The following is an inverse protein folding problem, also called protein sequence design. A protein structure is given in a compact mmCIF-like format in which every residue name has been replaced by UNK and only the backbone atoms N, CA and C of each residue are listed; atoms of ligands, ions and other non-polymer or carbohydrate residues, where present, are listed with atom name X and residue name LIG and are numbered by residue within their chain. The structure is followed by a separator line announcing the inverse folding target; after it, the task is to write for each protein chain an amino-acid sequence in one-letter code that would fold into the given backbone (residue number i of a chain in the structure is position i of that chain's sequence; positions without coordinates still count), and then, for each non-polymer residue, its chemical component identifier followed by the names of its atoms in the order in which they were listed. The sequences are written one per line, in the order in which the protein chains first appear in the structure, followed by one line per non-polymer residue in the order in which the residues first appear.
data_IF_694953508368
#
_entry.id   IF_694953508368
#
_cell.length_a   1.000
_cell.length_b   1.000
_cell.length_c   1.000
_cell.angle_alpha   90.00
_cell.angle_beta   90.00
_cell.angle_gamma   90.00
#
_symmetry.space_group_name_H-M   'P 1'
#
loop_
_entity.id
_entity.type
_entity.pdbx_description
1 polymer ?
#
# COMPACT_ATOMS: atom_id res chain seq x y z
N UNK A 1 38.76 12.87 -13.22
CA UNK A 1 37.55 12.67 -12.58
C UNK A 1 37.73 13.24 -11.41
N UNK A 2 37.29 14.20 -10.67
CA UNK A 2 37.62 15.19 -9.47
C UNK A 2 37.20 14.49 -8.78
N UNK A 3 37.80 14.43 -7.47
CA UNK A 3 37.78 13.36 -6.43
C UNK A 3 36.63 14.24 -5.26
N UNK A 4 35.47 14.23 -5.54
CA UNK A 4 34.86 15.13 -4.75
C UNK A 4 35.25 14.71 -3.28
N UNK A 5 35.62 15.58 -2.29
CA UNK A 5 35.67 15.64 -0.98
C UNK A 5 34.55 15.88 -0.09
N UNK A 6 34.35 14.79 0.42
CA UNK A 6 33.11 14.99 1.81
C UNK A 6 32.76 16.04 2.10
N UNK A 7 31.61 16.66 1.77
CA UNK A 7 31.12 17.97 2.25
C UNK A 7 31.38 18.43 3.33
N UNK A 8 31.60 17.09 4.58
CA UNK A 8 32.13 17.80 6.11
C UNK A 8 34.03 18.07 5.96
N UNK A 9 34.54 17.46 5.21
CA UNK A 9 35.22 18.01 4.86
C UNK A 9 35.69 19.31 4.54
N UNK A 10 35.18 19.43 3.09
CA UNK A 10 35.21 21.17 2.65
C UNK A 10 34.81 22.32 3.99
N UNK A 11 33.27 22.02 4.40
CA UNK A 11 33.13 22.74 5.93
C UNK A 11 34.17 23.01 6.38
N UNK A 12 35.02 21.74 6.74
CA UNK A 12 35.75 21.97 8.23
C UNK A 12 37.03 23.06 7.52
N UNK A 13 37.47 22.46 6.39
CA UNK A 13 38.45 23.49 5.78
C UNK A 13 37.89 24.99 5.47
N UNK A 14 36.72 25.19 5.14
CA UNK A 14 36.14 26.54 5.23
C UNK A 14 36.38 27.35 6.58
N UNK A 15 35.76 26.95 7.37
CA UNK A 15 35.94 26.95 8.74
C UNK A 15 37.43 26.99 9.22
N UNK A 16 38.20 26.04 9.18
CA UNK A 16 39.81 26.57 9.60
C UNK A 16 39.93 27.20 8.74
N UNK A 17 39.76 28.20 7.69
CA UNK A 17 40.27 29.24 6.85
C UNK A 17 39.96 30.38 7.09
N UNK A 18 38.50 30.60 8.30
CA UNK A 18 38.36 31.22 8.37
C UNK A 18 38.21 31.70 9.71
N UNK A 19 38.79 31.00 10.36
CA UNK A 19 39.42 31.14 11.84
C UNK A 19 40.97 31.67 11.74
N UNK A 20 41.75 31.00 10.80
CA UNK A 20 43.23 31.56 10.47
C UNK A 20 42.97 32.95 9.52
N UNK A 21 42.16 33.11 8.75
CA UNK A 21 42.11 34.73 8.41
C UNK A 21 41.62 35.66 9.47
N UNK A 22 40.68 35.23 10.42
CA UNK A 22 40.59 36.11 11.38
C UNK A 22 41.39 36.39 12.35
N UNK A 23 42.37 35.64 12.76
CA UNK A 23 43.37 35.71 13.21
C UNK A 23 44.48 36.35 12.31
N UNK A 24 44.50 36.62 11.82
CA UNK A 24 45.44 37.11 10.58
C UNK A 24 44.94 39.04 10.83
N UNK A 25 43.59 38.81 10.65
CA UNK A 25 43.43 40.46 10.54
C UNK A 25 43.48 40.96 12.18
N UNK A 26 42.86 40.03 12.88
CA UNK A 26 43.38 40.81 14.24
C UNK A 26 45.04 40.98 14.86
N UNK A 27 45.75 39.87 13.99
CA UNK A 27 47.48 39.89 14.26
C UNK A 27 47.64 41.52 13.18
N UNK A 28 47.22 42.25 11.78
CA UNK A 28 47.44 43.36 11.34
C UNK A 28 46.66 44.24 12.30
N UNK A 29 45.91 44.53 13.26
CA UNK A 29 45.19 44.91 14.14
C UNK A 29 46.14 45.79 15.06
N UNK A 30 46.32 44.49 15.57
CA UNK A 30 47.68 44.80 16.79
C UNK A 30 48.62 45.44 15.94
N UNK A 31 49.17 45.22 15.35
CA UNK A 31 50.55 46.08 15.16
C UNK A 31 50.09 47.05 14.79
N UNK A 32 49.31 47.10 13.53
CA UNK A 32 48.95 49.05 12.95
C UNK A 32 48.65 49.63 14.35
N UNK A 33 48.29 49.35 15.54
CA UNK A 33 48.20 50.14 16.72
C UNK A 33 49.73 50.53 17.44
N UNK A 34 50.64 49.75 17.20
CA UNK A 34 52.04 50.08 17.26
C UNK A 34 52.76 51.33 16.78
N UNK A 35 52.96 52.62 17.38
CA UNK A 35 53.37 53.30 16.42
C UNK A 35 54.46 53.93 15.82
N UNK A 36 55.68 52.31 15.62
CA UNK A 36 56.69 51.95 14.78
C UNK A 36 56.33 51.96 13.20
N UNK A 37 54.61 50.84 13.20
CA UNK A 37 54.97 50.63 11.68
C UNK A 37 54.73 51.98 10.57
N UNK A 38 54.82 51.84 9.91
CA UNK A 38 54.26 52.59 8.62
C UNK A 38 53.13 52.61 7.84
N UNK A 39 52.37 53.04 7.98
CA UNK A 39 50.85 53.28 7.81
C UNK A 39 50.33 52.64 6.71
N UNK A 40 51.45 52.43 5.76
CA UNK A 40 50.84 52.35 3.79
C UNK A 40 50.92 51.07 3.89
N UNK A 41 51.19 49.98 3.76
CA UNK A 41 51.78 48.55 3.94
C UNK A 41 50.27 47.47 4.99
N UNK A 42 49.51 48.17 4.95
CA UNK A 42 48.53 47.34 5.66
C UNK A 42 48.31 45.87 5.38
N UNK A 43 48.35 44.56 5.09
CA UNK A 43 47.64 43.19 4.43
C UNK A 43 45.80 43.62 4.67
N UNK A 44 45.45 44.36 5.57
CA UNK A 44 44.34 43.86 6.15
C UNK A 44 43.17 44.34 5.46
N UNK A 45 43.37 44.83 3.59
CA UNK A 45 42.42 44.84 2.86
C UNK A 45 42.08 43.50 1.90
N UNK A 46 43.49 42.55 1.85
CA UNK A 46 43.55 41.45 1.18
C UNK A 46 43.08 40.92 1.87
N UNK A 47 43.23 40.49 3.41
CA UNK A 47 43.04 39.49 4.31
C UNK A 47 41.44 39.67 4.49
N UNK A 48 40.78 40.71 4.74
CA UNK A 48 39.42 41.12 4.84
C UNK A 48 38.68 40.79 3.58
N UNK A 49 39.24 40.49 1.97
CA UNK A 49 38.79 40.10 0.49
C UNK A 49 38.73 38.70 0.76
N UNK A 50 40.19 38.05 1.66
CA UNK A 50 39.77 36.62 1.77
C UNK A 50 39.24 36.06 2.35
N UNK A 51 38.72 36.69 3.66
CA UNK A 51 37.34 36.44 4.29
C UNK A 51 35.96 36.25 3.97
N UNK A 52 35.84 37.58 3.15
CA UNK A 52 34.84 37.50 2.51
C UNK A 52 34.69 36.58 1.17
N UNK A 53 35.02 35.71 0.52
CA UNK A 53 35.81 34.72 -0.33
C UNK A 53 35.37 33.65 0.23
N UNK A 54 35.45 33.25 1.51
CA UNK A 54 35.27 31.69 2.10
C UNK A 54 33.86 31.96 2.85
N UNK A 55 33.17 33.05 2.85
CA UNK A 55 31.87 33.73 3.54
C UNK A 55 31.03 32.81 2.43
N UNK A 56 31.33 33.80 0.60
CA UNK A 56 30.77 33.15 0.03
C UNK A 56 30.47 31.80 -0.33
N UNK A 57 31.94 30.78 0.26
CA UNK A 57 32.17 29.56 -0.39
C UNK A 57 31.00 28.98 1.00
N UNK A 58 31.67 29.02 1.77
CA UNK A 58 30.05 28.18 3.00
C UNK A 58 29.00 28.62 2.62
N UNK A 59 28.71 30.04 2.15
CA UNK A 59 27.59 30.34 2.11
C UNK A 59 26.47 29.09 0.80
N UNK A 60 27.67 28.93 -0.17
CA UNK A 60 27.32 27.81 -1.25
C UNK A 60 27.36 26.26 -0.96
N UNK A 61 28.49 25.94 0.42
CA UNK A 61 28.39 24.98 0.84
C UNK A 61 27.24 24.34 1.76
N UNK A 62 26.17 25.77 2.15
CA UNK A 62 25.00 25.42 3.19
C UNK A 62 23.78 25.60 2.60
N UNK A 63 23.99 25.93 0.87
CA UNK A 63 23.12 26.03 0.11
C UNK A 63 22.99 24.79 -0.57
N UNK A 64 23.89 23.66 -0.28
CA UNK A 64 24.47 22.35 -0.73
C UNK A 64 23.56 21.68 0.28
N UNK A 65 23.81 21.61 1.42
CA UNK A 65 23.06 20.83 2.09
C UNK A 65 22.01 20.88 2.66
N UNK A 66 21.39 21.90 2.50
CA UNK A 66 20.09 22.17 2.64
C UNK A 66 19.58 21.05 1.04
N UNK A 67 19.69 21.01 0.34
CA UNK A 67 19.75 20.67 -1.30
C UNK A 67 19.56 19.07 -0.66
N UNK A 68 21.27 18.62 0.00
CA UNK A 68 21.09 17.74 0.11
C UNK A 68 19.52 16.51 1.22
N UNK A 69 19.55 17.71 1.83
CA UNK A 69 18.66 17.44 2.59
C UNK A 69 16.97 17.28 2.41
N UNK A 70 16.82 17.86 1.68
CA UNK A 70 15.30 18.03 0.77
C UNK A 70 15.45 16.54 -0.05
N UNK A 71 16.63 16.19 -0.74
CA UNK A 71 16.68 14.96 -1.52
C UNK A 71 16.57 13.50 -0.31
N UNK A 72 17.22 13.89 0.82
CA UNK A 72 16.99 13.00 2.07
C UNK A 72 15.59 12.72 2.10
N UNK A 73 14.91 13.84 2.17
CA UNK A 73 13.52 13.06 2.82
C UNK A 73 12.96 12.63 1.47
N UNK A 74 12.45 13.47 0.22
CA UNK A 74 12.29 12.50 -0.89
C UNK A 74 12.32 11.51 -0.98
N UNK A 75 13.80 10.32 -0.57
CA UNK A 75 14.12 9.26 -0.91
C UNK A 75 13.80 8.57 0.40
N UNK A 76 13.33 9.02 1.52
CA UNK A 76 12.60 8.22 2.39
C UNK A 76 11.39 8.21 2.29
N UNK A 77 10.81 9.19 1.13
CA UNK A 77 9.13 9.19 0.97
C UNK A 77 9.27 7.96 0.30
N UNK A 78 9.93 8.14 -0.78
CA UNK A 78 9.75 6.89 -1.96
C UNK A 78 10.71 5.68 -1.56
N UNK A 79 11.50 5.57 -0.54
CA UNK A 79 11.51 3.93 0.36
C UNK A 79 10.01 4.07 1.28
N UNK A 80 9.17 4.32 1.84
CA UNK A 80 7.99 4.30 2.50
C UNK A 80 6.69 4.32 1.31
N UNK A 81 6.74 4.85 0.11
CA UNK A 81 6.24 3.73 -0.50
C UNK A 81 6.24 2.66 -1.69
N UNK A 82 7.88 2.60 -1.54
CA UNK A 82 8.28 1.15 -2.20
C UNK A 82 7.95 0.22 -0.88
N UNK A 83 8.05 0.57 -0.05
CA UNK A 83 7.96 -0.58 1.09
C UNK A 83 6.16 -0.80 1.05
N UNK A 84 5.31 0.00 0.63
CA UNK A 84 3.85 -0.33 1.05
C UNK A 84 3.47 -0.95 -0.36
N UNK A 85 4.00 -0.37 -1.10
CA UNK A 85 3.82 -1.02 -3.18
C UNK A 85 4.36 -2.82 -2.75
N UNK A 86 5.56 -2.97 -1.99
CA UNK A 86 6.02 -4.28 -1.80
C UNK A 86 5.46 -5.23 -1.03
N UNK A 87 4.22 -4.86 0.13
CA UNK A 87 3.31 -5.33 1.06
C UNK A 87 1.92 -5.93 0.38
N UNK A 88 1.64 -4.44 -0.71
CA UNK A 88 0.53 -4.75 -1.54
C UNK A 88 0.64 -5.52 -2.80
N UNK A 89 2.02 -5.97 -3.47
CA UNK A 89 1.91 -6.99 -4.22
C UNK A 89 1.99 -8.11 -3.50
N UNK A 90 2.75 -8.67 -2.75
CA UNK A 90 2.72 -9.92 -1.83
C UNK A 90 1.35 -10.19 -1.20
N UNK A 91 0.55 -9.30 -0.48
CA UNK A 91 -0.63 -9.84 -0.45
C UNK A 91 -1.13 -10.13 -1.59
N UNK A 92 -1.17 -9.25 -3.03
CA UNK A 92 -1.87 -9.93 -4.04
C UNK A 92 -1.32 -11.45 -4.82
N UNK A 93 -0.33 -11.66 -4.32
CA UNK A 93 0.31 -12.82 -4.51
C UNK A 93 0.03 -13.69 -3.74
N UNK A 94 -0.25 -13.51 -2.21
CA UNK A 94 -0.92 -15.02 -1.36
C UNK A 94 -2.12 -14.58 -1.47
N UNK A 95 -3.28 -13.95 -2.08
CA UNK A 95 -4.51 -14.10 -2.48
C UNK A 95 -4.70 -14.62 -3.85
N UNK A 96 -3.78 -14.53 -4.81
CA UNK A 96 -3.73 -15.70 -5.91
C UNK A 96 -3.35 -16.78 -5.91
N UNK A 97 -2.17 -17.15 -4.72
CA UNK A 97 -2.25 -18.18 -4.63
C UNK A 97 -3.13 -19.04 -3.39
N UNK A 98 -4.01 -18.63 -2.77
CA UNK A 98 -5.43 -19.28 -2.36
C UNK A 98 -6.28 -19.38 -2.92
N UNK A 99 -6.69 -18.43 -4.14
CA UNK A 99 -7.53 -18.67 -5.01
C UNK A 99 -7.29 -19.74 -6.38
N UNK A 100 -6.20 -19.97 -6.60
CA UNK A 100 -5.71 -20.78 -6.99
C UNK A 100 -5.86 -22.64 -6.79
N UNK A 101 -5.40 -22.46 -5.18
CA UNK A 101 -5.57 -23.45 -4.28
C UNK A 101 -6.68 -23.99 -4.56
N UNK A 102 -8.19 -22.87 -4.37
CA UNK A 102 -9.44 -23.29 -4.57
C UNK A 102 -9.89 -23.89 -5.58
N UNK A 103 -9.46 -23.41 -6.71
CA UNK A 103 -9.78 -23.99 -8.30
C UNK A 103 -9.44 -24.98 -8.47
N UNK A 104 -7.87 -25.42 -7.70
CA UNK A 104 -7.59 -27.06 -7.72
C UNK A 104 -8.84 -28.04 -7.13
N UNK A 105 -8.55 -27.58 -6.22
CA UNK A 105 -9.59 -28.49 -5.42
C UNK A 105 -11.71 -28.25 -6.13
N UNK A 106 -11.64 -27.14 -6.35
CA UNK A 106 -12.72 -27.61 -7.28
C UNK A 106 -12.75 -28.61 -8.12
N UNK A 107 -11.98 -28.28 -9.03
CA UNK A 107 -11.30 -29.55 -10.40
C UNK A 107 -10.89 -31.03 -10.11
N UNK A 108 -10.75 -30.94 -8.68
CA UNK A 108 -10.36 -32.21 -8.38
C UNK A 108 -11.71 -32.95 -7.84
N UNK A 109 -12.49 -32.36 -7.51
CA UNK A 109 -14.22 -32.59 -6.88
C UNK A 109 -14.58 -32.97 -8.59
N UNK A 110 -15.04 -32.29 -9.12
CA UNK A 110 -15.50 -32.31 -10.72
C UNK A 110 -14.53 -33.60 -11.26
N UNK A 111 -13.21 -34.16 -11.07
CA UNK A 111 -12.89 -34.93 -11.86
C UNK A 111 -13.54 -36.25 -11.15
N UNK A 112 -13.67 -36.38 -9.76
CA UNK A 112 -13.62 -37.49 -8.91
C UNK A 112 -15.48 -37.82 -9.21
N UNK A 113 -16.26 -36.69 -9.26
CA UNK A 113 -17.63 -36.71 -10.04
C UNK A 113 -17.80 -37.42 -11.02
N UNK A 114 -16.85 -37.08 -12.40
CA UNK A 114 -16.95 -37.72 -13.98
C UNK A 114 -16.27 -39.12 -13.74
N UNK A 115 -15.45 -39.67 -12.71
CA UNK A 115 -14.82 -40.59 -12.63
C UNK A 115 -15.74 -41.60 -12.44
N UNK A 116 -16.38 -41.62 -11.06
CA UNK A 116 -17.28 -41.95 -10.45
C UNK A 116 -18.76 -41.88 -11.30
N UNK A 117 -19.26 -41.51 -11.92
CA UNK A 117 -20.02 -41.49 -13.02
C UNK A 117 -19.82 -42.37 -14.01
N UNK A 118 -18.68 -42.20 -14.86
CA UNK A 118 -18.04 -43.44 -15.58
C UNK A 118 -17.85 -44.31 -15.45
N UNK A 119 -17.77 -44.71 -14.17
CA UNK A 119 -17.07 -45.85 -13.30
C UNK A 119 -18.74 -46.79 -12.79
N UNK A 120 -19.74 -46.12 -12.43
CA UNK A 120 -20.76 -46.42 -12.36
C UNK A 120 -22.19 -46.87 -13.85
N UNK A 121 -21.79 -47.60 -14.19
CA UNK A 121 -22.94 -48.04 -15.39
C UNK A 121 -23.83 -48.13 -14.90
N UNK A 122 -24.50 -47.85 -14.47
CA UNK A 122 -26.11 -47.53 -14.47
C UNK A 122 -26.05 -45.77 -13.92
N UNK A 123 -25.88 -44.98 -14.94
CA UNK A 123 -26.36 -43.58 -15.12
C UNK A 123 -27.30 -43.53 -16.26
N UNK A 124 -28.36 -43.38 -15.53
CA UNK A 124 -29.66 -43.44 -16.37
C UNK A 124 -29.72 -42.32 -17.34
N UNK A 125 -29.39 -43.03 -18.74
CA UNK A 125 -29.87 -41.82 -19.94
C UNK A 125 -30.58 -40.85 -19.66
N UNK A 126 -30.10 -39.44 -20.18
CA UNK A 126 -31.35 -38.49 -19.77
C UNK A 126 -32.77 -38.72 -20.61
N UNK A 127 -32.84 -39.74 -21.81
CA UNK A 127 -33.96 -40.25 -22.13
C UNK A 127 -34.27 -41.52 -21.19
N UNK A 128 -33.44 -42.18 -20.52
CA UNK A 128 -33.64 -42.92 -19.46
C UNK A 128 -34.79 -42.09 -18.50
N UNK A 129 -34.60 -40.81 -17.90
CA UNK A 129 -34.69 -40.21 -16.71
C UNK A 129 -36.25 -39.56 -17.66
N UNK A 130 -35.90 -39.04 -19.00
CA UNK A 130 -37.25 -38.35 -19.33
C UNK A 130 -38.43 -39.40 -19.84
N UNK A 131 -37.93 -40.98 -20.12
CA UNK A 131 -39.29 -41.29 -19.76
C UNK A 131 -39.93 -41.91 -18.59
N UNK A 132 -39.05 -41.99 -17.29
CA UNK A 132 -39.37 -41.94 -16.07
C UNK A 132 -40.04 -41.40 -15.33
N UNK A 133 -40.08 -39.90 -16.08
CA UNK A 133 -40.77 -38.89 -15.42
C UNK A 133 -42.33 -39.30 -16.57
N UNK A 134 -42.33 -39.42 -17.41
CA UNK A 134 -43.38 -39.79 -18.35
C UNK A 134 -44.44 -40.93 -17.82
N UNK A 135 -43.58 -42.07 -17.14
CA UNK A 135 -44.21 -42.81 -16.58
C UNK A 135 -44.89 -42.50 -15.15
N UNK A 136 -44.13 -41.57 -14.65
CA UNK A 136 -44.96 -41.19 -13.56
C UNK A 136 -45.82 -40.15 -13.46
N UNK A 137 -45.81 -39.65 -14.75
CA UNK A 137 -46.86 -38.39 -15.12
C UNK A 137 -48.08 -39.24 -16.00
N UNK A 138 -48.56 -40.08 -15.57
CA UNK A 138 -49.86 -40.50 -16.28
C UNK A 138 -50.75 -39.90 -16.07
N UNK A 139 -51.25 -39.39 -15.25
CA UNK A 139 -51.98 -38.65 -14.84
C UNK A 139 -52.40 -36.79 -15.13
N UNK A 140 -51.86 -36.11 -15.49
CA UNK A 140 -51.08 -35.28 -16.53
C UNK A 140 -52.03 -34.92 -17.56
N UNK A 141 -52.28 -35.87 -18.07
CA UNK A 141 -53.65 -35.42 -19.50
C UNK A 141 -55.00 -36.15 -19.47
N UNK A 142 -55.39 -36.28 -17.80
CA UNK A 142 -56.44 -36.29 -17.82
C UNK A 142 -57.12 -35.38 -16.76
N UNK A 143 -58.15 -34.24 -16.68
CA UNK A 143 -58.64 -34.09 -15.69
C UNK A 143 -59.14 -34.59 -14.21
N UNK A 144 -58.70 -34.51 -13.21
CA UNK A 144 -59.83 -34.06 -12.27
C UNK A 144 -58.87 -33.80 -10.62
N UNK A 145 -59.53 -32.94 -10.47
CA UNK A 145 -59.63 -32.36 -8.58
C UNK A 145 -59.83 -33.52 -7.86
N UNK A 146 -58.66 -34.13 -7.49
CA UNK A 146 -58.28 -35.19 -5.39
C UNK A 146 -57.12 -35.32 -5.66
N UNK A 147 -55.86 -34.71 -5.41
CA UNK A 147 -54.69 -35.19 -4.69
C UNK A 147 -54.69 -35.38 -3.68
N UNK A 148 -54.85 -36.25 -3.02
CA UNK A 148 -54.05 -36.84 -1.52
C UNK A 148 -52.92 -37.27 -1.34
N UNK A 149 -51.56 -36.82 -1.22
CA UNK A 149 -50.59 -37.74 -1.37
C UNK A 149 -50.31 -38.44 -0.16
N UNK A 150 -50.33 -39.70 -0.16
CA UNK A 150 -50.37 -40.35 1.35
C UNK A 150 -49.05 -39.80 2.24
N UNK A 151 -47.81 -38.85 1.93
CA UNK A 151 -46.95 -38.17 2.67
C UNK A 151 -47.50 -37.09 3.07
N UNK A 152 -48.17 -36.44 2.50
CA UNK A 152 -48.43 -34.84 2.78
C UNK A 152 -49.28 -34.70 3.80
N UNK A 153 -49.56 -34.68 5.27
CA UNK A 153 -50.89 -34.35 6.01
C UNK A 153 -52.01 -33.08 5.55
N UNK A 154 -53.10 -33.82 4.90
CA UNK A 154 -53.90 -33.08 5.07
C UNK A 154 -54.52 -32.14 5.44
N UNK A 155 -54.32 -30.53 4.98
CA UNK A 155 -54.46 -29.32 5.92
C UNK A 155 -55.77 -29.14 6.41
N UNK A 156 -56.03 -29.88 7.80
CA UNK A 156 -56.93 -29.26 8.74
C UNK A 156 -57.86 -28.18 8.43
N UNK A 157 -58.67 -27.46 8.16
CA UNK A 157 -58.92 -26.51 8.23
C UNK A 157 -59.87 -26.02 9.56
N UNK A 158 -59.32 -25.17 10.04
CA UNK A 158 -59.79 -24.83 11.50
C UNK A 158 -60.76 -23.61 11.96
N UNK A 159 -61.52 -23.86 11.55
CA UNK A 159 -62.52 -22.73 11.65
C UNK A 159 -62.60 -22.32 13.01
N UNK A 160 -61.90 -21.00 13.38
CA UNK A 160 -61.90 -20.23 14.51
C UNK A 160 -63.27 -19.24 14.12
N UNK A 161 -64.34 -19.73 15.03
CA UNK A 161 -65.28 -18.61 15.30
C UNK A 161 -64.47 -18.33 16.57
N UNK A 162 -64.60 -16.96 16.59
CA UNK A 162 -64.52 -16.21 17.24
C UNK A 162 -65.30 -14.94 17.56
N UNK A 163 -66.43 -15.22 18.51
CA UNK A 163 -67.41 -14.00 18.61
C UNK A 163 -66.65 -12.99 20.09
N UNK A 164 -66.91 -11.93 19.64
CA UNK A 164 -66.25 -10.83 20.92
C UNK A 164 -66.65 -9.74 20.11
N UNK A 165 -68.05 -8.78 21.13
CA UNK A 165 -69.15 -7.98 20.40
C UNK A 165 -68.82 -7.00 21.68
N UNK A 166 -68.71 -5.44 21.44
CA UNK A 166 -68.89 -3.84 22.19
C UNK A 166 -67.85 -3.45 23.23
N UNK A 167 -67.66 -2.59 22.81
CA UNK A 167 -67.85 -1.07 23.46
C UNK A 167 -66.84 -0.27 23.59
N UNK A 168 -66.89 0.87 22.58
CA UNK A 168 -66.40 2.26 23.24
C UNK A 168 -67.52 2.62 23.67
N UNK A 169 -67.74 3.93 24.49
CA UNK A 169 -66.79 5.02 24.72
C UNK A 169 -66.73 5.58 25.83
N UNK A 170 -65.50 7.00 25.70
CA UNK A 170 -65.46 8.08 25.92
C UNK A 170 -64.18 9.00 26.22
#
# INVERSE_FOLDING_TARGET
MAKQMPLHAELSNCLSAYKETFERILYCIVNACDSSHKKHDSPITIQVQDLLSIDAELQRHLERMETWNSRQEQIEKLEQQLKSLSNRVNDFAQALSSSQTSLQGCLSIANKLQKGVMQRKQVSSIEDLMNSTKIISPEAETNQANFSYPWMPESSHSGEQSHENIAEPA
#
